data_IF_891658087825
#
_entry.id   IF_891658087825
#
_cell.length_a   1.000
_cell.length_b   1.000
_cell.length_c   1.000
_cell.angle_alpha   90.00
_cell.angle_beta   90.00
_cell.angle_gamma   90.00
#
_symmetry.space_group_name_H-M   'P 1'
#
loop_
_entity.id
_entity.type
_entity.pdbx_description
1 polymer ?
#
# COMPACT_ATOMS: atom_id res chain seq x y z
N UNK A 1 11.23 7.03 -34.22
CA UNK A 1 10.65 5.91 -33.57
C UNK A 1 10.31 5.43 -34.58
N UNK A 2 10.40 4.03 -34.65
CA UNK A 2 9.51 3.73 -35.55
C UNK A 2 7.74 2.40 -34.98
N UNK A 3 7.42 2.16 -36.09
CA UNK A 3 6.05 1.51 -35.45
C UNK A 3 6.59 -0.15 -35.06
N UNK A 4 6.05 -1.14 -34.24
CA UNK A 4 5.92 -2.43 -34.34
C UNK A 4 6.41 -3.04 -35.35
N UNK A 5 5.30 -2.52 -36.63
CA UNK A 5 5.23 -3.18 -37.95
C UNK A 5 6.64 -3.00 -38.50
N UNK A 6 7.51 -2.00 -38.33
CA UNK A 6 8.84 -1.98 -38.86
C UNK A 6 9.90 -2.79 -38.14
N UNK A 7 9.63 -3.69 -37.39
CA UNK A 7 10.60 -4.59 -35.96
C UNK A 7 11.51 -5.02 -36.82
N UNK A 8 11.29 -5.74 -37.98
CA UNK A 8 12.18 -6.60 -38.57
C UNK A 8 13.20 -5.54 -39.53
N UNK A 9 12.78 -4.53 -39.76
CA UNK A 9 13.42 -3.74 -40.98
C UNK A 9 14.61 -2.91 -39.52
N UNK A 10 13.86 -2.52 -38.61
CA UNK A 10 14.79 -1.88 -37.58
C UNK A 10 15.98 -2.83 -36.84
N UNK A 11 15.36 -4.08 -36.65
CA UNK A 11 16.20 -5.39 -36.24
C UNK A 11 17.56 -5.41 -37.24
N UNK A 12 17.03 -5.45 -38.65
CA UNK A 12 18.28 -5.73 -39.57
C UNK A 12 19.17 -4.88 -39.57
N UNK A 13 18.71 -3.30 -39.20
CA UNK A 13 19.71 -2.26 -39.46
C UNK A 13 20.94 -2.14 -37.81
N UNK A 14 20.18 -2.44 -37.00
CA UNK A 14 20.23 -2.46 -35.69
C UNK A 14 21.87 -3.14 -35.08
N UNK A 15 23.00 -3.13 -34.87
CA UNK A 15 23.87 -3.74 -34.35
C UNK A 15 23.62 -4.20 -33.01
N UNK A 16 22.87 -3.61 -32.13
CA UNK A 16 22.95 -3.63 -30.77
C UNK A 16 20.91 -3.21 -30.86
N UNK A 17 20.83 -3.94 -29.91
CA UNK A 17 19.11 -4.11 -29.83
C UNK A 17 18.80 -4.05 -28.45
N UNK A 18 17.94 -3.08 -27.69
CA UNK A 18 17.73 -3.25 -26.45
C UNK A 18 16.48 -3.44 -26.25
N UNK A 19 16.09 -4.44 -25.66
CA UNK A 19 14.46 -4.72 -25.47
C UNK A 19 14.18 -4.55 -23.66
N UNK A 20 12.57 -3.81 -23.55
CA UNK A 20 12.39 -3.61 -22.43
C UNK A 20 10.89 -3.40 -22.55
N UNK A 21 9.51 -4.26 -23.65
CA UNK A 21 8.56 -4.30 -23.96
C UNK A 21 7.55 -4.75 -22.40
N UNK A 22 6.52 -4.67 -21.79
CA UNK A 22 5.71 -5.63 -21.54
C UNK A 22 4.76 -6.81 -21.77
N UNK A 23 5.32 -7.12 -22.62
CA UNK A 23 4.72 -7.98 -23.68
C UNK A 23 4.76 -9.25 -22.83
N UNK A 24 4.01 -10.02 -22.56
CA UNK A 24 4.09 -11.65 -22.05
C UNK A 24 3.87 -12.37 -22.66
N UNK A 25 4.41 -12.35 -24.00
CA UNK A 25 5.34 -13.36 -24.96
C UNK A 25 6.11 -12.86 -25.65
N UNK A 26 7.51 -13.67 -26.07
CA UNK A 26 8.38 -12.62 -26.55
C UNK A 26 7.99 -12.30 -28.30
N UNK A 27 8.51 -10.89 -28.10
CA UNK A 27 8.39 -10.19 -29.88
C UNK A 27 9.72 -10.29 -30.51
N UNK A 28 10.62 -10.58 -30.19
CA UNK A 28 11.56 -11.23 -31.21
C UNK A 28 11.77 -12.72 -30.89
N UNK A 29 11.51 -12.84 -32.11
CA UNK A 29 11.34 -14.33 -32.74
C UNK A 29 12.75 -15.18 -33.62
N UNK A 30 13.30 -16.17 -33.59
CA UNK A 30 14.47 -16.59 -34.48
C UNK A 30 14.22 -15.61 -35.60
N UNK A 31 13.31 -15.54 -36.33
CA UNK A 31 12.90 -15.72 -37.83
C UNK A 31 13.59 -14.09 -38.07
N UNK A 32 13.39 -12.78 -36.55
CA UNK A 32 14.05 -11.96 -36.59
C UNK A 32 15.32 -11.74 -36.89
N UNK A 33 15.97 -12.74 -36.51
CA UNK A 33 17.61 -12.65 -36.17
C UNK A 33 18.47 -13.55 -36.97
N UNK A 34 17.46 -14.32 -37.10
CA UNK A 34 17.95 -15.38 -38.35
C UNK A 34 18.98 -15.08 -39.81
N UNK A 35 20.28 -14.71 -40.13
CA UNK A 35 21.14 -14.87 -41.13
C UNK A 35 20.95 -12.94 -41.14
N UNK A 36 20.55 -12.34 -40.02
CA UNK A 36 20.93 -10.76 -40.12
C UNK A 36 22.04 -10.25 -39.65
N UNK A 37 23.21 -10.96 -39.60
CA UNK A 37 24.36 -10.37 -39.22
C UNK A 37 24.80 -10.61 -37.94
N UNK A 38 25.26 -10.06 -37.04
CA UNK A 38 25.78 -10.18 -35.92
C UNK A 38 25.44 -9.22 -34.83
N UNK A 39 24.39 -9.74 -33.82
CA UNK A 39 23.76 -8.98 -33.28
C UNK A 39 24.32 -9.08 -31.12
N UNK A 40 24.23 -7.49 -31.09
CA UNK A 40 24.26 -7.64 -29.53
C UNK A 40 22.79 -7.58 -29.04
N UNK A 41 22.01 -8.12 -28.31
CA UNK A 41 20.81 -8.10 -27.57
C UNK A 41 20.82 -7.90 -26.09
N UNK A 42 20.33 -6.76 -25.51
CA UNK A 42 20.17 -6.08 -23.74
C UNK A 42 18.85 -6.51 -23.77
N UNK A 43 18.27 -7.46 -23.16
CA UNK A 43 16.71 -7.83 -22.97
C UNK A 43 17.07 -7.75 -21.35
N UNK A 44 15.87 -6.52 -21.08
CA UNK A 44 15.89 -5.89 -19.83
C UNK A 44 14.55 -6.07 -19.49
N UNK A 45 13.28 -7.09 -19.90
CA UNK A 45 12.17 -7.68 -19.01
C UNK A 45 11.51 -9.27 -18.61
N UNK A 46 11.04 -9.11 -17.87
CA UNK A 46 10.34 -10.32 -16.85
C UNK A 46 8.98 -10.33 -17.46
N UNK A 47 8.55 -11.11 -18.00
CA UNK A 47 9.09 -11.88 -18.63
C UNK A 47 10.10 -11.78 -20.00
N UNK A 48 10.79 -12.69 -20.36
CA UNK A 48 12.14 -12.20 -21.17
C UNK A 48 11.28 -12.06 -22.88
N UNK A 49 11.50 -11.26 -23.82
CA UNK A 49 11.19 -10.24 -24.84
C UNK A 49 11.80 -11.40 -25.87
N UNK A 50 12.63 -11.73 -25.93
CA UNK A 50 13.64 -12.46 -26.49
C UNK A 50 13.16 -14.34 -26.72
N UNK A 51 12.83 -14.55 -27.52
CA UNK A 51 12.28 -16.41 -27.89
C UNK A 51 13.49 -17.18 -27.49
N UNK A 52 14.17 -18.14 -26.82
CA UNK A 52 14.49 -19.24 -26.30
C UNK A 52 15.80 -20.02 -27.24
N UNK A 53 14.31 -20.13 -28.84
CA UNK A 53 15.43 -20.44 -29.66
C UNK A 53 16.11 -19.47 -30.55
N UNK A 54 15.50 -18.08 -30.71
CA UNK A 54 16.01 -16.76 -31.31
C UNK A 54 17.87 -16.54 -30.36
N UNK A 55 18.16 -17.09 -28.87
CA UNK A 55 19.16 -16.62 -28.13
C UNK A 55 20.22 -18.09 -28.31
N UNK A 56 19.58 -19.03 -29.09
CA UNK A 56 20.89 -19.91 -29.55
C UNK A 56 21.86 -19.57 -30.84
N UNK A 57 21.04 -18.39 -31.28
CA UNK A 57 21.68 -18.09 -32.48
C UNK A 57 23.21 -17.95 -32.31
N UNK A 58 23.86 -18.49 -33.64
CA UNK A 58 25.33 -18.26 -33.51
C UNK A 58 25.81 -16.85 -33.57
N UNK A 59 25.11 -15.82 -34.48
CA UNK A 59 25.28 -14.77 -34.71
C UNK A 59 24.72 -13.70 -33.52
N UNK A 60 24.50 -14.28 -32.36
CA UNK A 60 23.55 -13.25 -31.29
C UNK A 60 24.33 -13.59 -30.10
N UNK A 61 24.84 -12.02 -29.61
CA UNK A 61 25.46 -12.18 -28.27
C UNK A 61 24.31 -11.94 -27.28
N UNK A 62 23.65 -12.20 -26.30
CA UNK A 62 22.46 -12.09 -25.65
C UNK A 62 23.11 -11.70 -24.44
N UNK A 63 22.66 -10.47 -23.38
CA UNK A 63 22.96 -9.76 -22.12
C UNK A 63 21.10 -9.74 -21.90
N UNK A 64 21.54 -10.46 -20.84
CA UNK A 64 19.66 -10.46 -19.61
C UNK A 64 20.34 -9.71 -18.18
N UNK A 65 18.87 -9.56 -17.52
CA UNK A 65 19.19 -8.90 -16.01
C UNK A 65 19.87 -10.07 -15.39
N UNK A 66 19.45 -11.20 -15.42
CA UNK A 66 20.66 -12.18 -14.28
C UNK A 66 21.62 -12.06 -14.75
N UNK A 67 22.35 -12.18 -15.98
CA UNK A 67 23.70 -11.60 -16.00
C UNK A 67 23.98 -10.19 -15.92
N UNK A 68 23.34 -9.17 -16.12
CA UNK A 68 23.92 -7.60 -15.18
C UNK A 68 24.07 -7.99 -13.64
N UNK A 69 23.44 -8.66 -13.08
CA UNK A 69 23.00 -8.90 -11.81
C UNK A 69 24.50 -9.67 -11.35
N UNK A 70 25.12 -10.52 -12.10
CA UNK A 70 26.34 -11.33 -11.50
C UNK A 70 27.37 -9.80 -11.97
N UNK A 71 27.30 -8.95 -12.70
CA UNK A 71 28.86 -8.39 -12.89
C UNK A 71 28.69 -7.06 -12.26
N UNK A 72 27.86 -6.97 -10.86
CA UNK A 72 27.71 -5.64 -10.34
C UNK A 72 27.68 -5.99 -8.37
N UNK A 73 29.17 -6.46 -8.25
CA UNK A 73 29.06 -6.42 -7.06
C UNK A 73 29.30 -5.25 -5.79
N UNK A 74 30.35 -4.18 -6.53
CA UNK A 74 30.11 -2.88 -5.66
C UNK A 74 28.10 -1.90 -5.55
N UNK A 75 27.94 -1.86 -6.84
CA UNK A 75 26.62 -1.16 -6.20
C UNK A 75 25.80 -2.45 -5.96
N UNK A 76 25.72 -3.77 -5.55
CA UNK A 76 24.91 -4.42 -5.29
C UNK A 76 24.97 -4.84 -3.13
N UNK A 77 26.55 -4.11 -3.08
CA UNK A 77 26.92 -3.52 -1.77
C UNK A 77 26.25 -2.48 -0.85
N UNK A 78 26.58 -1.69 -2.20
CA UNK A 78 25.90 -0.44 -1.56
C UNK A 78 24.54 -0.60 -1.68
N UNK A 79 23.77 -1.21 -2.24
CA UNK A 79 22.15 -1.36 -2.41
C UNK A 79 21.70 -2.07 -0.75
N UNK A 80 22.45 -3.03 -0.64
CA UNK A 80 22.01 -4.31 0.44
C UNK A 80 22.89 -3.24 1.80
N UNK A 81 23.63 -2.48 1.74
CA UNK A 81 23.68 -1.35 3.11
C UNK A 81 22.54 -0.80 3.54
N UNK A 82 21.73 -0.42 2.88
CA UNK A 82 20.41 0.45 2.73
C UNK A 82 19.51 -0.26 3.31
N UNK A 83 19.06 -1.56 2.92
CA UNK A 83 18.46 -2.82 3.48
C UNK A 83 17.87 -2.60 5.30
N UNK A 84 19.04 -2.99 6.20
CA UNK A 84 18.56 -2.49 7.58
C UNK A 84 17.87 -1.07 7.77
N UNK A 85 18.41 -0.02 7.06
CA UNK A 85 18.04 1.20 7.77
C UNK A 85 15.85 1.10 7.58
N UNK A 86 15.94 0.71 5.69
CA UNK A 86 14.24 0.46 5.13
C UNK A 86 13.91 -0.53 6.05
N UNK A 87 14.32 -1.77 6.58
CA UNK A 87 13.76 -2.21 7.83
C UNK A 87 13.23 -1.64 9.49
N UNK A 88 14.32 -0.71 9.46
CA UNK A 88 14.08 0.31 10.42
C UNK A 88 12.78 1.46 10.19
N UNK A 89 12.45 1.42 9.09
CA UNK A 89 11.13 2.22 8.53
C UNK A 89 10.36 1.54 8.68
N UNK A 90 9.95 0.51 8.07
CA UNK A 90 8.81 -0.85 7.99
C UNK A 90 8.77 -1.04 9.45
N UNK A 91 9.20 -1.41 10.43
CA UNK A 91 9.42 -1.50 11.76
C UNK A 91 8.75 -0.49 12.29
N UNK A 92 9.32 0.77 12.30
CA UNK A 92 8.51 1.89 13.27
C UNK A 92 7.12 2.14 12.39
N UNK A 93 6.80 2.28 11.39
CA UNK A 93 4.96 2.21 10.38
C UNK A 93 4.28 0.86 10.81
N UNK A 94 5.02 -0.19 10.98
CA UNK A 94 3.94 -1.28 11.77
C UNK A 94 3.52 -0.66 13.01
N UNK A 95 4.09 -0.42 13.86
CA UNK A 95 4.44 -0.07 15.69
C UNK A 95 3.04 0.69 15.42
N UNK A 96 3.11 2.30 14.70
CA UNK A 96 2.03 3.29 14.91
C UNK A 96 0.96 2.57 13.88
N UNK A 97 0.69 1.36 13.09
CA UNK A 97 0.11 0.85 12.30
C UNK A 97 -1.00 -0.10 13.39
N UNK A 98 -0.21 -0.89 14.30
CA UNK A 98 -0.63 -1.41 15.30
C UNK A 98 -1.31 -1.05 16.09
N UNK A 99 -0.45 0.36 16.54
CA UNK A 99 -1.62 1.34 17.44
C UNK A 99 -2.94 2.01 16.80
N UNK A 100 -2.88 2.36 15.77
CA UNK A 100 -3.84 2.86 15.01
C UNK A 100 -5.00 1.34 15.33
N UNK A 101 -4.61 0.44 14.73
CA UNK A 101 -5.67 -0.82 14.76
C UNK A 101 -6.19 -0.70 16.36
N UNK A 102 -5.60 -0.81 17.15
CA UNK A 102 -5.83 -0.79 18.68
C UNK A 102 -7.19 -0.04 18.78
N UNK A 103 -6.82 1.44 18.40
CA UNK A 103 -7.79 2.19 18.51
C UNK A 103 -9.19 2.32 17.89
N UNK A 104 -8.94 1.96 16.40
CA UNK A 104 -9.78 1.45 15.73
C UNK A 104 -10.66 0.06 16.06
N UNK A 105 -10.37 -0.49 17.01
CA UNK A 105 -11.57 -1.24 17.77
C UNK A 105 -12.40 -0.61 18.78
N UNK A 106 -12.21 0.07 19.00
CA UNK A 106 -13.35 0.97 19.97
C UNK A 106 -14.44 2.02 19.40
N UNK A 107 -14.10 2.01 18.12
CA UNK A 107 -14.81 2.65 17.31
C UNK A 107 -16.67 2.44 17.67
N UNK A 108 -17.08 1.07 17.22
CA UNK A 108 -18.09 0.21 17.64
C UNK A 108 -18.43 0.60 18.27
N UNK A 109 -17.67 0.42 19.58
CA UNK A 109 -18.63 1.19 21.44
C UNK A 109 -18.76 2.59 21.16
N UNK A 110 -18.08 3.23 20.46
CA UNK A 110 -18.46 4.93 20.59
C UNK A 110 -19.70 5.16 19.80
N UNK A 111 -19.85 4.44 18.48
CA UNK A 111 -20.90 4.82 17.68
C UNK A 111 -22.33 4.09 18.95
N UNK A 112 -21.82 2.53 19.54
CA UNK A 112 -22.81 2.50 20.12
C UNK A 112 -23.35 3.32 21.15
N UNK A 113 -22.71 3.74 22.13
CA UNK A 113 -22.71 4.96 22.84
C UNK A 113 -23.49 6.10 23.00
N UNK A 114 -23.24 6.53 21.49
CA UNK A 114 -23.77 7.91 20.96
C UNK A 114 -24.99 7.22 20.42
N UNK A 115 -25.29 6.10 20.11
CA UNK A 115 -26.65 5.82 20.08
C UNK A 115 -27.77 5.65 21.31
N UNK A 116 -27.39 5.31 22.24
CA UNK A 116 -27.76 4.81 23.72
C UNK A 116 -27.62 6.28 24.46
N UNK A 117 -26.97 7.15 24.47
CA UNK A 117 -27.00 8.26 24.81
C UNK A 117 -28.49 9.40 23.88
N UNK A 118 -28.49 9.40 22.57
CA UNK A 118 -29.61 9.96 22.12
C UNK A 118 -31.30 9.18 22.02
N UNK A 119 -31.20 8.19 22.84
CA UNK A 119 -31.91 6.99 22.63
C UNK A 119 -32.87 7.67 24.35
N UNK A 120 -31.61 7.62 25.39
CA UNK A 120 -32.06 8.08 26.36
C UNK A 120 -32.87 9.66 26.56
N UNK A 121 -32.09 10.47 26.10
CA UNK A 121 -32.83 12.19 25.79
C UNK A 121 -34.22 11.72 24.92
N UNK A 122 -34.37 11.39 23.85
CA UNK A 122 -35.52 11.39 23.57
C UNK A 122 -36.51 10.27 24.42
N UNK A 123 -36.55 9.97 25.28
CA UNK A 123 -37.11 9.32 26.26
C UNK A 123 -38.48 9.85 27.27
N UNK A 124 -39.54 9.32 27.14
CA UNK A 124 -40.34 10.88 27.42
C UNK A 124 -40.41 10.97 28.51
N UNK A 125 -39.45 9.98 29.61
CA UNK A 125 -39.78 10.11 31.03
C UNK A 125 -38.07 10.64 31.43
N UNK A 126 -37.38 10.60 30.43
CA UNK A 126 -36.23 11.34 31.03
C UNK A 126 -36.25 13.29 31.03
N UNK A 127 -35.75 13.26 32.07
CA UNK A 127 -36.00 15.04 32.96
C UNK A 127 -35.04 15.96 31.79
N UNK A 128 -35.53 16.19 30.99
CA UNK A 128 -35.42 17.39 30.19
C UNK A 128 -35.23 18.99 30.59
N UNK A 129 -33.47 19.03 30.85
CA UNK A 129 -33.23 20.17 31.75
C UNK A 129 -33.03 21.44 30.37
N UNK A 130 -33.06 20.51 29.15
CA UNK A 130 -32.68 21.74 27.96
C UNK A 130 -33.31 21.43 26.84
N UNK A 131 -34.43 22.08 26.65
CA UNK A 131 -34.77 21.69 25.24
C UNK A 131 -34.43 22.26 23.95
N UNK A 132 -33.17 22.81 23.56
CA UNK A 132 -32.86 22.74 22.58
C UNK A 132 -32.29 21.68 21.66
N UNK A 133 -32.18 21.38 20.63
CA UNK A 133 -31.35 20.18 19.76
C UNK A 133 -29.65 20.80 19.37
N UNK A 134 -29.51 21.96 19.45
CA UNK A 134 -28.35 21.80 19.05
C UNK A 134 -27.11 21.77 20.56
N UNK A 135 -28.11 21.89 21.78
CA UNK A 135 -27.23 22.02 22.82
C UNK A 135 -27.09 20.57 23.17
N UNK A 136 -27.84 19.60 22.66
CA UNK A 136 -28.09 18.41 22.81
C UNK A 136 -26.62 17.61 22.08
N UNK A 137 -26.29 17.81 20.79
CA UNK A 137 -25.69 17.35 19.83
C UNK A 137 -23.88 17.72 20.29
N UNK A 138 -23.84 18.79 20.73
CA UNK A 138 -22.46 19.34 21.56
C UNK A 138 -22.33 18.58 22.99
N UNK A 139 -23.50 18.22 23.85
CA UNK A 139 -22.84 17.81 25.05
C UNK A 139 -22.66 16.41 24.74
N UNK A 140 -23.67 15.68 23.91
CA UNK A 140 -23.51 14.35 23.45
C UNK A 140 -22.00 14.12 22.60
N UNK A 141 -21.27 15.40 21.61
CA UNK A 141 -19.97 15.23 21.63
C UNK A 141 -19.05 15.07 22.43
N UNK A 142 -18.61 16.10 23.54
CA UNK A 142 -18.18 16.18 24.72
C UNK A 142 -18.10 15.02 25.03
N UNK A 143 -18.78 14.14 25.64
CA UNK A 143 -19.03 13.22 26.41
C UNK A 143 -18.42 11.86 25.85
N UNK A 144 -18.65 11.89 24.37
CA UNK A 144 -18.00 11.05 23.55
C UNK A 144 -16.45 11.17 23.31
N UNK A 145 -15.86 12.81 22.59
CA UNK A 145 -14.69 13.26 22.68
C UNK A 145 -13.78 12.46 24.20
N UNK A 146 -14.31 12.78 25.43
CA UNK A 146 -13.92 12.49 26.66
C UNK A 146 -13.84 11.11 26.73
N UNK A 147 -15.06 10.63 26.33
CA UNK A 147 -14.35 8.59 26.09
C UNK A 147 -13.56 8.09 25.54
N UNK A 148 -13.22 9.04 24.25
CA UNK A 148 -12.76 8.25 23.20
C UNK A 148 -10.94 8.66 23.80
N UNK A 149 -10.53 10.06 24.28
CA UNK A 149 -9.73 10.30 25.03
C UNK A 149 -9.47 9.04 26.24
N UNK A 150 -10.08 9.37 26.93
CA UNK A 150 -9.68 8.20 28.32
C UNK A 150 -9.58 6.14 27.74
N UNK A 151 -10.19 6.24 26.59
CA UNK A 151 -10.48 5.07 25.93
C UNK A 151 -8.95 4.79 25.25
N UNK A 152 -8.50 6.23 24.76
CA UNK A 152 -7.00 5.73 24.36
C UNK A 152 -6.20 5.64 25.17
N UNK A 153 -5.89 6.67 26.42
CA UNK A 153 -4.76 6.35 27.27
C UNK A 153 -4.96 5.24 28.61
N UNK A 154 -5.93 4.73 28.38
CA UNK A 154 -6.18 3.48 29.85
C UNK A 154 -7.37 2.87 29.22
N UNK A 155 -7.48 1.48 28.76
CA UNK A 155 -8.78 0.92 28.41
C UNK A 155 -9.08 0.14 29.50
N UNK A 156 -9.97 -0.03 30.93
CA UNK A 156 -10.49 -0.68 31.52
C UNK A 156 -11.19 -1.33 31.26
N UNK A 157 -11.75 -2.00 30.02
CA UNK A 157 -13.09 -2.25 29.49
C UNK A 157 -14.02 -1.42 29.82
N UNK A 158 -15.31 -2.20 29.69
CA UNK A 158 -16.84 -1.45 29.91
C UNK A 158 -16.77 -0.63 31.55
N UNK A 159 -15.99 -0.36 31.86
CA UNK A 159 -16.33 0.48 32.72
C UNK A 159 -16.20 2.01 32.45
N UNK A 160 -15.16 2.63 31.29
CA UNK A 160 -15.17 3.53 30.61
C UNK A 160 -17.03 3.86 30.02
N UNK A 161 -17.69 2.88 29.55
CA UNK A 161 -18.31 2.71 28.41
C UNK A 161 -19.56 3.53 29.86
N UNK A 162 -19.61 2.58 31.53
CA UNK A 162 -20.49 3.12 32.23
C UNK A 162 -20.29 4.24 32.96
N UNK A 163 -19.07 4.71 33.09
CA UNK A 163 -18.63 5.85 33.45
C UNK A 163 -19.19 6.88 32.83
N UNK A 164 -19.15 6.61 31.23
CA UNK A 164 -19.63 7.82 30.06
C UNK A 164 -21.48 8.05 30.48
N UNK A 165 -21.86 7.11 31.01
CA UNK A 165 -23.34 7.00 31.19
C UNK A 165 -23.71 7.49 32.32
N UNK A 166 -22.96 7.05 33.37
CA UNK A 166 -23.05 7.44 34.67
C UNK A 166 -22.65 9.44 34.63
N UNK A 167 -22.01 9.89 33.94
CA UNK A 167 -21.14 11.15 33.85
C UNK A 167 -22.27 12.01 33.06
N UNK A 168 -23.16 11.42 32.14
CA UNK A 168 -24.17 12.20 31.36
C UNK A 168 -25.73 12.37 32.27
N UNK A 169 -25.48 11.30 32.99
CA UNK A 169 -26.74 10.69 33.76
C UNK A 169 -26.87 12.06 34.82
N UNK A 170 -25.38 12.15 35.15
CA UNK A 170 -25.20 13.29 36.21
C UNK A 170 -24.81 14.78 36.54
N UNK A 171 -24.19 14.61 35.43
CA UNK A 171 -23.83 15.59 34.68
C UNK A 171 -25.56 17.07 35.29
N UNK A 172 -25.77 16.85 36.28
CA UNK A 172 -26.45 18.38 36.45
C UNK A 172 -25.56 19.62 35.78
N UNK A 173 -26.54 20.42 34.93
CA UNK A 173 -26.26 21.55 34.54
C UNK A 173 -25.27 22.51 34.63
#
# INVERSE_FOLDING_TARGET
SASLDSLDEELEAADIVLVATNSAQPVILKQHLEGKGEKVILDLSIPYNVADDAQTLPNVRMVNVDMLSKLKDETLKMRQAEVPKAKGIISELMLEFQDWCEMRKHVPMLKHLKSTLKELYAHPHYVQTTTCPKKMDVHIQRVLNETAGRVKVQNQRGCQYLSALNEFINTKN
#
